data_IF_688377756572
#
_entry.id   IF_688377756572
#
_cell.length_a   1.000
_cell.length_b   1.000
_cell.length_c   1.000
_cell.angle_alpha   90.00
_cell.angle_beta   90.00
_cell.angle_gamma   90.00
#
_symmetry.space_group_name_H-M   'P 1'
#
loop_
_entity.id
_entity.type
_entity.pdbx_description
1 polymer ?
#
# COMPACT_ATOMS: atom_id res chain seq x y z
N UNK A 1 -18.51 -22.32 22.69
CA UNK A 1 -17.45 -21.70 21.52
C UNK A 1 -17.38 -20.34 21.52
N UNK A 2 -16.82 -19.41 22.35
CA UNK A 2 -16.49 -18.31 21.98
C UNK A 2 -16.55 -17.87 20.36
N UNK A 3 -17.04 -16.84 19.97
CA UNK A 3 -17.25 -16.08 18.90
C UNK A 3 -16.48 -15.46 18.37
N UNK A 4 -15.73 -15.87 17.15
CA UNK A 4 -14.71 -15.57 16.50
C UNK A 4 -14.49 -14.00 16.55
N UNK A 5 -13.50 -13.16 16.29
CA UNK A 5 -12.80 -12.31 15.69
C UNK A 5 -12.96 -11.70 14.57
N UNK A 6 -14.43 -11.02 14.19
CA UNK A 6 -14.08 -10.70 12.34
C UNK A 6 -13.45 -9.58 11.95
N UNK A 7 -12.23 -10.15 11.21
CA UNK A 7 -11.45 -9.30 10.38
C UNK A 7 -11.40 -8.74 9.19
N UNK A 8 -11.82 -7.98 8.54
CA UNK A 8 -12.25 -7.66 7.27
C UNK A 8 -10.88 -6.94 6.44
N UNK A 9 -10.27 -7.53 5.41
CA UNK A 9 -9.20 -7.75 5.34
C UNK A 9 -8.76 -7.35 3.81
N UNK A 10 -8.04 -7.48 3.03
CA UNK A 10 -7.48 -7.69 1.50
C UNK A 10 -6.19 -8.65 1.61
N UNK A 11 -5.47 -9.14 0.35
CA UNK A 11 -5.14 -10.09 0.23
C UNK A 11 -3.28 -9.64 0.10
N UNK A 12 -3.51 -8.16 0.55
CA UNK A 12 -2.05 -7.87 0.99
C UNK A 12 -1.00 -8.35 2.14
N UNK A 13 -2.34 -8.59 3.29
CA UNK A 13 -1.61 -8.81 4.16
C UNK A 13 -1.53 -10.60 4.16
N UNK A 14 -0.58 -10.89 5.23
CA UNK A 14 0.24 -12.44 5.19
C UNK A 14 -0.92 -13.17 6.50
N UNK A 15 -2.18 -12.69 6.77
CA UNK A 15 -2.98 -13.77 7.86
C UNK A 15 -2.34 -14.85 7.84
N UNK A 16 -2.50 -15.61 7.24
CA UNK A 16 -2.12 -17.04 7.13
C UNK A 16 -1.14 -18.07 7.54
N UNK A 17 0.15 -16.54 7.83
CA UNK A 17 1.10 -16.95 8.53
C UNK A 17 0.71 -16.12 9.58
N UNK A 18 0.07 -15.21 9.84
CA UNK A 18 -0.66 -14.88 11.82
C UNK A 18 -1.37 -15.66 12.50
N UNK A 19 -2.39 -16.45 11.59
CA UNK A 19 -3.68 -16.82 12.35
C UNK A 19 -3.57 -17.46 13.51
N UNK A 20 -2.40 -18.67 13.55
CA UNK A 20 -2.56 -19.92 14.68
C UNK A 20 -1.63 -19.56 15.27
N UNK A 21 -0.52 -18.42 15.21
CA UNK A 21 0.09 -17.81 16.72
C UNK A 21 -0.44 -16.98 17.29
N UNK A 22 -1.60 -15.96 16.55
CA UNK A 22 -1.96 -14.97 17.16
C UNK A 22 -3.50 -15.29 18.05
N UNK A 23 -4.24 -16.75 17.58
CA UNK A 23 -5.23 -17.64 17.93
C UNK A 23 -4.68 -18.12 19.34
N UNK A 24 -3.39 -18.94 19.28
CA UNK A 24 -2.41 -19.31 20.45
C UNK A 24 -2.31 -18.16 21.70
N UNK A 25 -1.82 -17.49 21.09
CA UNK A 25 -1.25 -16.52 21.83
C UNK A 25 -2.83 -15.29 23.04
N UNK A 26 -3.49 -15.27 22.02
CA UNK A 26 -4.92 -14.33 22.46
C UNK A 26 -5.89 -14.90 22.92
N UNK A 27 -5.84 -16.55 23.13
CA UNK A 27 -6.79 -17.47 23.18
C UNK A 27 -8.58 -17.68 23.03
N UNK A 28 -8.55 -16.82 21.74
CA UNK A 28 -9.79 -17.04 21.20
C UNK A 28 -9.40 -17.08 19.74
N UNK A 29 -10.57 -17.24 18.88
CA UNK A 29 -10.75 -17.58 17.32
C UNK A 29 -10.87 -16.33 16.70
N UNK A 30 -10.07 -16.63 15.62
CA UNK A 30 -9.68 -15.38 14.24
C UNK A 30 -10.48 -15.62 12.68
N UNK A 31 -11.93 -14.50 12.41
CA UNK A 31 -12.35 -15.02 11.11
C UNK A 31 -11.31 -13.90 10.48
N UNK A 32 -11.18 -14.14 9.58
CA UNK A 32 -10.06 -13.08 8.27
C UNK A 32 -11.33 -12.94 7.06
N UNK A 33 -11.69 -11.89 6.94
CA UNK A 33 -12.65 -11.77 5.62
C UNK A 33 -12.01 -11.22 4.69
N UNK A 34 -11.65 -12.13 4.10
CA UNK A 34 -10.62 -11.20 2.51
C UNK A 34 -11.48 -10.80 1.58
N UNK A 35 -11.02 -9.58 0.76
CA UNK A 35 -11.77 -9.42 -0.23
C UNK A 35 -11.07 -8.68 -0.90
N UNK A 36 -11.61 -7.93 -2.52
CA UNK A 36 -10.15 -7.22 -3.39
C UNK A 36 -10.67 -5.80 -2.42
N UNK A 37 -9.88 -5.04 -2.51
CA UNK A 37 -9.59 -3.76 -2.20
C UNK A 37 -10.80 -3.04 -2.18
N UNK A 38 -11.78 -2.68 -3.22
CA UNK A 38 -12.76 -1.92 -3.62
C UNK A 38 -13.87 -2.36 -2.51
N UNK A 39 -13.57 -3.99 -2.88
CA UNK A 39 -15.13 -4.93 -1.74
C UNK A 39 -14.91 -5.05 -0.23
N UNK A 40 -13.45 -4.79 0.18
CA UNK A 40 -13.40 -4.97 1.35
C UNK A 40 -13.70 -3.22 2.01
N UNK A 41 -13.38 -2.28 1.42
CA UNK A 41 -14.21 -0.72 1.31
C UNK A 41 -15.20 -0.49 1.34
N UNK A 42 -16.28 -0.73 0.28
CA UNK A 42 -17.41 -1.05 0.21
C UNK A 42 -18.49 -1.89 1.69
N UNK A 43 -17.65 -2.96 1.76
CA UNK A 43 -18.37 -3.92 3.23
C UNK A 43 -18.38 -2.96 4.46
N UNK A 44 -17.08 -2.34 4.49
CA UNK A 44 -16.92 -1.83 5.72
C UNK A 44 -17.95 -0.47 5.94
N UNK A 45 -18.08 0.24 4.87
CA UNK A 45 -18.98 1.33 4.56
C UNK A 45 -20.43 0.92 4.79
N UNK A 46 -20.84 0.44 4.49
CA UNK A 46 -22.38 -0.21 4.00
C UNK A 46 -22.63 -1.14 5.28
N UNK A 47 -21.57 -2.16 5.28
CA UNK A 47 -22.54 -3.42 6.56
C UNK A 47 -21.34 -3.01 7.28
N UNK A 48 -21.44 -2.30 8.48
CA UNK A 48 -20.13 -2.45 9.96
C UNK A 48 -20.75 -3.29 10.83
N UNK A 49 -21.82 -3.90 10.38
CA UNK A 49 -22.25 -5.47 11.40
C UNK A 49 -21.71 -6.83 10.71
N UNK A 50 -21.17 -6.78 9.59
CA UNK A 50 -20.14 -8.04 9.12
C UNK A 50 -19.02 -8.27 9.65
N UNK A 51 -18.47 -7.02 10.35
CA UNK A 51 -16.95 -7.27 10.84
C UNK A 51 -16.44 -6.57 12.28
N UNK A 52 -15.95 -6.94 12.83
CA UNK A 52 -15.21 -6.23 14.19
C UNK A 52 -14.13 -5.58 14.03
N UNK A 53 -13.42 -6.12 13.17
CA UNK A 53 -12.04 -4.81 13.05
C UNK A 53 -12.07 -4.84 11.40
N UNK A 54 -11.84 -3.65 10.96
CA UNK A 54 -11.25 -3.59 9.32
C UNK A 54 -9.88 -2.95 9.27
N UNK A 55 -8.85 -3.48 8.39
CA UNK A 55 -8.09 -3.50 8.23
C UNK A 55 -7.91 -2.65 6.66
N UNK A 56 -7.48 -1.55 6.32
CA UNK A 56 -7.38 -0.78 5.33
C UNK A 56 -6.21 -0.19 4.92
N UNK A 57 -5.99 0.61 3.94
CA UNK A 57 -4.97 2.23 3.91
C UNK A 57 -5.69 3.73 4.69
N UNK A 58 -5.11 3.87 5.21
CA UNK A 58 -5.39 5.46 5.73
C UNK A 58 -5.99 6.27 4.78
N UNK A 59 -5.69 6.13 3.34
CA UNK A 59 -6.50 7.13 2.63
C UNK A 59 -8.28 6.99 1.92
N UNK A 60 -8.28 5.90 2.72
CA UNK A 60 -10.07 5.11 2.13
C UNK A 60 -10.40 5.48 3.94
N UNK A 61 -9.58 6.38 4.94
CA UNK A 61 -10.95 6.91 6.36
C UNK A 61 -11.86 7.48 6.28
N UNK A 62 -11.37 8.52 5.43
CA UNK A 62 -13.01 9.33 5.42
C UNK A 62 -14.12 8.94 4.98
N UNK A 63 -14.22 7.60 3.71
CA UNK A 63 -15.13 7.03 3.37
C UNK A 63 -16.00 5.95 4.61
N UNK A 64 -15.32 5.68 5.29
CA UNK A 64 -15.40 4.56 6.87
C UNK A 64 -16.26 5.60 7.86
N UNK A 65 -14.94 6.73 8.38
CA UNK A 65 -15.54 7.90 9.23
C UNK A 65 -16.58 8.66 8.85
N UNK A 66 -16.89 9.54 8.00
CA UNK A 66 -18.09 9.82 7.93
C UNK A 66 -19.41 9.40 7.65
N UNK A 67 -19.47 8.29 7.01
CA UNK A 67 -20.78 6.97 6.76
C UNK A 67 -20.86 6.68 8.18
N UNK A 68 -19.77 6.93 9.41
CA UNK A 68 -20.27 6.23 10.52
C UNK A 68 -20.34 5.03 11.17
N UNK A 69 -19.43 4.14 9.82
CA UNK A 69 -19.28 2.80 10.03
C UNK A 69 -18.14 2.12 11.25
N UNK A 70 -17.17 3.33 11.63
CA UNK A 70 -16.47 3.06 12.48
C UNK A 70 -16.09 3.99 14.25
N UNK A 71 -16.06 3.25 15.05
CA UNK A 71 -15.86 3.89 15.97
C UNK A 71 -14.54 4.53 16.51
N UNK A 72 -14.15 5.75 17.38
CA UNK A 72 -12.89 6.21 17.85
C UNK A 72 -12.25 5.00 18.79
N UNK A 73 -10.90 4.85 18.63
CA UNK A 73 -10.18 4.17 19.10
C UNK A 73 -9.42 4.77 21.00
N UNK A 74 -9.53 4.45 21.68
CA UNK A 74 -8.94 5.22 23.11
C UNK A 74 -7.18 4.34 22.50
N UNK A 75 -6.37 5.43 23.11
CA UNK A 75 -5.03 5.06 22.82
C UNK A 75 -4.58 4.62 24.37
N UNK A 76 -5.32 5.03 25.18
CA UNK A 76 -4.50 4.53 26.63
C UNK A 76 -5.13 2.96 26.51
N UNK A 77 -6.07 2.15 25.25
CA UNK A 77 -5.72 0.92 25.43
C UNK A 77 -4.70 -0.04 24.73
N UNK A 78 -3.99 1.04 23.89
CA UNK A 78 -3.45 0.65 22.98
C UNK A 78 -1.58 0.52 23.74
N UNK A 79 -1.04 -0.47 24.31
CA UNK A 79 -0.43 -0.90 24.98
C UNK A 79 1.39 0.04 24.79
N UNK A 80 1.26 -0.31 22.38
CA UNK A 80 2.38 0.08 22.61
C UNK A 80 2.15 1.45 21.76
N UNK A 81 1.45 2.34 22.12
CA UNK A 81 0.82 3.43 21.53
C UNK A 81 2.49 4.67 21.58
N UNK A 82 3.36 4.81 22.63
CA UNK A 82 4.20 5.39 22.62
C UNK A 82 5.58 4.79 21.73
N UNK A 83 5.12 3.45 21.72
CA UNK A 83 6.31 2.78 20.57
C UNK A 83 5.98 3.13 18.94
N UNK A 84 4.74 3.86 18.28
CA UNK A 84 4.52 3.97 17.42
C UNK A 84 5.89 5.21 16.82
N UNK A 85 6.59 4.92 15.37
CA UNK A 85 7.62 6.01 15.02
C UNK A 85 6.84 7.61 14.78
N UNK A 86 7.52 8.13 14.18
CA UNK A 86 6.75 9.95 14.61
C UNK A 86 6.28 9.77 12.68
N UNK A 87 6.65 9.12 11.84
CA UNK A 87 5.83 9.37 10.80
C UNK A 87 4.73 8.71 10.75
N UNK A 88 4.10 7.89 11.36
CA UNK A 88 2.78 7.58 11.11
C UNK A 88 2.00 8.33 12.95
N UNK A 89 2.33 8.50 13.28
CA UNK A 89 1.89 9.25 14.24
C UNK A 89 1.74 10.67 14.87
N UNK A 90 2.59 11.41 14.04
CA UNK A 90 2.66 12.93 14.50
C UNK A 90 3.48 13.45 13.11
N UNK A 91 2.46 14.71 12.78
CA UNK A 91 2.91 15.68 11.75
C UNK A 91 4.40 16.12 11.49
N UNK A 92 5.47 15.42 12.25
CA UNK A 92 6.92 15.79 12.13
C UNK A 92 7.23 16.29 10.82
N UNK A 93 8.57 17.06 11.22
CA UNK A 93 9.01 17.22 10.02
C UNK A 93 9.45 16.25 8.69
N UNK A 94 9.23 15.10 9.00
CA UNK A 94 9.65 13.75 8.12
C UNK A 94 8.58 13.95 7.26
N UNK A 95 6.81 13.40 8.28
CA UNK A 95 5.67 13.66 7.98
C UNK A 95 5.00 14.68 6.69
N UNK A 96 5.58 15.97 7.03
CA UNK A 96 5.57 17.31 5.71
C UNK A 96 6.25 16.97 4.54
N UNK A 97 6.85 16.00 4.55
CA UNK A 97 7.11 15.89 2.45
C UNK A 97 6.65 15.38 1.49
N UNK A 98 6.06 15.78 0.62
CA UNK A 98 5.09 15.10 -0.20
C UNK A 98 4.16 15.91 0.08
N UNK A 99 3.17 15.92 -1.26
CA UNK A 99 2.04 16.16 -1.07
C UNK A 99 0.84 15.07 -0.69
N UNK A 100 -0.29 14.99 -0.52
CA UNK A 100 -1.43 14.40 -0.14
C UNK A 100 -1.67 13.83 1.09
N UNK A 101 -1.68 12.74 1.46
CA UNK A 101 -2.58 12.70 2.79
C UNK A 101 -1.39 12.48 3.92
N UNK A 102 -0.84 13.02 4.51
CA UNK A 102 0.32 13.19 5.14
C UNK A 102 -0.28 12.39 6.21
N UNK A 103 0.43 11.19 7.06
CA UNK A 103 -0.22 10.80 8.06
C UNK A 103 -0.12 11.33 9.13
N UNK A 104 -0.92 11.13 10.05
CA UNK A 104 -1.58 11.97 11.22
C UNK A 104 -2.46 13.20 10.85
N UNK A 105 -2.54 13.74 9.52
CA UNK A 105 -3.40 14.94 9.27
C UNK A 105 -4.81 14.77 9.23
N UNK A 106 -5.47 13.21 9.96
CA UNK A 106 -6.93 12.56 9.99
C UNK A 106 -6.85 11.71 11.11
N UNK A 107 -5.65 11.89 11.73
CA UNK A 107 -5.53 10.39 13.09
C UNK A 107 -6.59 10.78 13.89
N UNK A 108 -6.03 12.19 14.75
CA UNK A 108 -6.89 12.40 16.02
C UNK A 108 -8.25 13.21 16.26
N UNK A 109 -9.51 12.16 16.50
CA UNK A 109 -10.76 12.46 16.87
C UNK A 109 -11.11 13.98 17.61
N UNK A 110 -11.47 14.27 17.33
CA UNK A 110 -12.01 15.83 18.26
C UNK A 110 -13.05 15.80 18.75
N UNK A 111 -13.36 16.75 19.58
CA UNK A 111 -14.52 16.27 20.39
C UNK A 111 -16.04 16.78 19.64
N UNK A 112 -16.23 17.20 18.89
CA UNK A 112 -17.25 17.74 17.75
C UNK A 112 -17.29 16.40 16.22
N UNK A 113 -16.13 15.18 16.60
CA UNK A 113 -16.56 14.35 15.81
C UNK A 113 -15.51 14.58 14.19
N UNK A 114 -14.75 15.66 14.25
CA UNK A 114 -13.79 15.58 13.44
C UNK A 114 -12.64 15.37 13.45
N UNK A 115 -12.06 15.03 12.13
CA UNK A 115 -10.31 14.35 12.66
C UNK A 115 -9.17 15.34 12.00
N UNK A 116 -8.43 15.29 12.94
CA UNK A 116 -7.42 16.66 12.73
C UNK A 116 -5.94 15.37 13.21
N UNK A 117 -4.82 16.58 12.81
CA UNK A 117 -3.10 15.85 13.73
C UNK A 117 -3.02 16.66 14.78
N UNK A 118 -4.33 17.20 15.65
CA UNK A 118 -4.50 17.88 17.22
C UNK A 118 -4.30 16.44 17.84
N UNK A 119 -3.04 16.27 18.88
CA UNK A 119 -3.60 15.20 19.45
C UNK A 119 -4.56 15.30 20.53
N UNK A 120 -5.45 14.08 20.85
CA UNK A 120 -5.83 13.86 21.70
C UNK A 120 -6.20 12.35 22.24
N UNK A 121 -6.90 11.67 22.84
CA UNK A 121 -6.98 10.24 23.97
C UNK A 121 -7.74 9.70 22.70
N UNK A 122 -8.05 10.01 21.44
CA UNK A 122 -8.76 8.99 20.50
C UNK A 122 -8.29 8.99 19.68
N UNK A 123 -8.00 7.69 18.52
CA UNK A 123 -7.73 7.92 17.23
C UNK A 123 -9.02 7.17 16.70
N UNK A 124 -9.24 7.61 14.89
CA UNK A 124 -9.80 7.01 13.95
C UNK A 124 -9.48 5.98 13.54
N UNK A 125 -8.10 5.46 13.27
CA UNK A 125 -7.46 4.20 12.70
C UNK A 125 -6.30 4.10 13.73
N UNK A 126 -5.82 2.95 14.01
CA UNK A 126 -4.39 2.55 14.90
C UNK A 126 -3.98 2.37 13.58
N UNK A 127 -2.52 2.91 12.97
CA UNK A 127 -1.27 2.46 12.54
C UNK A 127 -0.81 1.47 12.75
N UNK A 128 -0.59 1.04 11.60
CA UNK A 128 0.29 -0.37 11.82
C UNK A 128 1.15 -0.44 10.93
N UNK A 129 1.19 -0.45 9.32
CA UNK A 129 2.34 -0.70 8.35
C UNK A 129 2.22 0.21 7.04
N UNK A 130 3.69 0.27 6.53
CA UNK A 130 3.54 1.34 5.48
C UNK A 130 4.47 1.13 4.43
N UNK A 131 4.11 1.60 3.37
CA UNK A 131 5.23 1.49 2.56
C UNK A 131 5.79 2.59 1.50
N UNK A 132 6.72 2.66 0.67
CA UNK A 132 7.36 3.70 -0.02
C UNK A 132 7.49 3.41 -1.16
N UNK A 133 6.49 3.14 -2.12
CA UNK A 133 6.49 2.40 -3.76
C UNK A 133 6.66 3.29 -4.59
N UNK A 134 6.92 2.78 -5.87
CA UNK A 134 7.53 3.26 -7.00
C UNK A 134 7.20 1.91 -8.20
N UNK A 135 7.68 2.12 -9.17
CA UNK A 135 7.42 0.71 -10.03
C UNK A 135 8.48 -0.18 -10.28
N UNK A 136 8.16 -1.27 -10.67
CA UNK A 136 9.12 -2.81 -10.55
C UNK A 136 9.52 -2.67 -12.31
N UNK A 137 10.72 -2.93 -12.21
CA UNK A 137 11.70 -3.09 -13.28
C UNK A 137 12.09 -4.81 -13.52
N UNK A 138 11.73 -4.95 -14.86
CA UNK A 138 12.19 -6.34 -15.34
C UNK A 138 14.00 -5.82 -15.38
N UNK A 139 14.77 -6.42 -14.25
CA UNK A 139 16.31 -6.22 -14.04
C UNK A 139 17.44 -6.97 -14.96
N UNK A 140 17.09 -8.10 -15.66
CA UNK A 140 17.99 -8.80 -15.86
C UNK A 140 19.36 -8.64 -17.02
N UNK A 141 18.89 -7.16 -17.89
CA UNK A 141 19.62 -6.79 -19.02
C UNK A 141 19.66 -5.07 -18.60
N UNK A 142 19.43 -4.58 -17.51
CA UNK A 142 19.16 -3.35 -17.55
C UNK A 142 19.78 -2.99 -16.12
N UNK A 143 21.01 -1.97 -16.06
CA UNK A 143 21.23 -1.13 -14.60
C UNK A 143 20.08 -0.22 -14.26
N UNK A 144 18.90 -0.58 -13.37
CA UNK A 144 18.26 0.40 -12.58
C UNK A 144 18.45 1.61 -12.44
N UNK A 145 19.14 1.22 -11.12
CA UNK A 145 20.03 2.28 -10.50
C UNK A 145 20.53 3.63 -11.73
N UNK A 146 20.97 3.49 -12.56
CA UNK A 146 21.46 4.30 -13.63
C UNK A 146 20.40 4.54 -14.56
N UNK A 147 19.84 3.31 -14.95
CA UNK A 147 18.87 3.96 -16.35
C UNK A 147 17.89 3.84 -16.13
N UNK A 148 16.76 3.76 -14.96
CA UNK A 148 15.49 3.87 -14.60
C UNK A 148 15.52 4.81 -13.23
N UNK A 149 15.59 5.80 -13.74
CA UNK A 149 16.19 6.80 -11.95
C UNK A 149 14.81 7.98 -11.98
N UNK A 150 13.53 7.83 -12.88
CA UNK A 150 12.59 8.86 -13.24
C UNK A 150 11.50 8.41 -13.89
N UNK A 151 10.24 8.62 -13.11
CA UNK A 151 8.79 8.06 -13.58
C UNK A 151 8.66 8.05 -14.80
N UNK A 152 9.35 9.20 -15.17
CA UNK A 152 8.73 9.47 -16.64
C UNK A 152 9.41 8.02 -17.27
N UNK A 153 9.86 6.54 -16.80
CA UNK A 153 10.28 5.88 -17.60
C UNK A 153 9.08 4.77 -17.83
N UNK A 154 7.99 5.17 -16.94
CA UNK A 154 6.51 4.70 -17.82
C UNK A 154 5.92 4.76 -18.84
N UNK A 155 6.67 6.08 -19.34
CA UNK A 155 6.34 6.87 -20.54
C UNK A 155 7.11 6.57 -21.67
N UNK A 156 8.13 6.14 -21.61
CA UNK A 156 9.23 5.92 -22.48
C UNK A 156 8.96 5.18 -23.71
N UNK A 157 8.59 5.37 -24.78
CA UNK A 157 8.41 4.92 -26.38
C UNK A 157 9.13 3.59 -26.39
N UNK A 158 10.16 3.28 -26.05
CA UNK A 158 10.83 2.03 -25.94
C UNK A 158 10.56 0.71 -25.03
N UNK A 159 9.10 0.70 -24.50
CA UNK A 159 8.48 -0.15 -23.51
C UNK A 159 7.40 0.38 -23.81
N UNK A 160 6.93 -0.12 -24.73
CA UNK A 160 5.30 0.63 -25.20
C UNK A 160 5.22 -0.82 -25.26
N UNK A 161 3.44 -1.38 -24.82
CA UNK A 161 3.00 -2.82 -24.56
C UNK A 161 3.24 -3.50 -23.48
N UNK A 162 4.27 -2.57 -22.84
CA UNK A 162 5.15 -3.59 -21.64
C UNK A 162 4.91 -2.89 -20.29
N UNK A 163 4.31 -2.01 -20.14
CA UNK A 163 4.07 -1.16 -18.94
C UNK A 163 2.06 -1.48 -18.53
N UNK A 164 2.39 -1.22 -17.27
CA UNK A 164 1.19 -1.28 -16.59
C UNK A 164 0.99 -0.98 -15.15
N UNK A 165 -0.35 -0.49 -14.97
CA UNK A 165 -0.93 0.63 -13.70
C UNK A 165 -1.27 -0.67 -12.85
N UNK A 166 -1.49 -0.29 -11.96
CA UNK A 166 -2.45 -0.83 -10.51
C UNK A 166 -3.83 -0.31 -11.09
N UNK A 167 -4.69 -1.53 -11.22
CA UNK A 167 -6.55 -0.45 -11.10
C UNK A 167 -6.85 -0.52 -9.77
N UNK A 168 -6.27 0.68 -9.30
CA UNK A 168 -7.22 1.27 -8.14
C UNK A 168 -6.68 2.64 -8.28
N UNK A 169 -7.78 3.94 -8.24
CA UNK A 169 -7.49 4.88 -8.81
C UNK A 169 -6.34 5.88 -7.57
N UNK A 170 -6.74 5.65 -6.27
CA UNK A 170 -5.50 6.24 -5.47
C UNK A 170 -4.45 5.87 -5.67
N UNK A 171 -3.55 4.63 -6.66
CA UNK A 171 -2.59 4.39 -6.76
C UNK A 171 -2.31 4.46 -8.50
N UNK A 172 -2.98 3.64 -8.84
CA UNK A 172 -2.72 3.73 -10.75
C UNK A 172 -2.42 5.37 -11.10
N UNK A 173 -4.02 6.19 -10.52
CA UNK A 173 -3.84 7.31 -11.00
C UNK A 173 -2.95 8.47 -10.38
N UNK A 174 -2.33 8.10 -9.37
CA UNK A 174 -0.99 9.23 -9.00
C UNK A 174 0.11 8.68 -9.25
N UNK A 175 0.43 7.75 -9.72
CA UNK A 175 1.49 7.08 -10.51
C UNK A 175 1.53 7.32 -12.43
N UNK A 176 0.55 7.56 -12.72
CA UNK A 176 0.41 7.92 -13.62
C UNK A 176 0.81 10.05 -13.78
N UNK A 177 0.06 10.13 -12.57
CA UNK A 177 0.34 11.74 -12.63
C UNK A 177 1.85 11.91 -12.10
N UNK A 178 2.48 11.10 -11.31
CA UNK A 178 4.13 11.24 -11.02
C UNK A 178 4.50 10.93 -12.53
N UNK A 179 4.42 10.17 -13.68
CA UNK A 179 5.46 10.57 -14.75
C UNK A 179 4.88 10.98 -15.65
N UNK A 180 3.36 11.85 -15.59
CA UNK A 180 3.31 12.72 -17.05
C UNK A 180 4.02 14.13 -16.55
N UNK A 181 3.92 14.53 -14.65
CA UNK A 181 4.75 15.34 -14.24
C UNK A 181 6.34 15.66 -14.26
N UNK A 182 6.94 14.30 -13.95
CA UNK A 182 8.41 13.63 -14.09
C UNK A 182 8.87 14.11 -15.76
N UNK A 183 7.88 13.83 -16.37
CA UNK A 183 7.98 14.02 -18.18
C UNK A 183 7.88 15.50 -18.90
N UNK A 184 7.69 16.18 -18.23
CA UNK A 184 6.91 18.00 -18.07
C UNK A 184 6.14 17.77 -19.35
N UNK A 185 5.11 16.92 -19.06
CA UNK A 185 3.91 16.45 -20.40
C UNK A 185 2.90 17.23 -19.09
N UNK A 186 2.47 17.55 -18.14
CA UNK A 186 1.60 18.04 -16.95
C UNK A 186 1.96 18.21 -16.22
N UNK A 187 1.89 19.58 -15.13
CA UNK A 187 1.70 20.41 -14.17
C UNK A 187 0.62 20.16 -13.43
N UNK A 188 1.06 20.63 -11.89
CA UNK A 188 -0.52 20.16 -10.88
C UNK A 188 -0.50 21.34 -10.38
N UNK A 189 -1.40 21.79 -9.49
CA UNK A 189 -1.13 23.04 -8.75
C UNK A 189 -1.08 22.52 -7.55
N UNK A 190 -2.18 20.66 -7.16
CA UNK A 190 -1.97 20.36 -5.96
C UNK A 190 -2.23 18.84 -6.72
N UNK A 191 -1.11 18.08 -6.80
CA UNK A 191 -1.26 16.32 -7.35
C UNK A 191 -1.89 15.61 -6.28
N UNK A 192 -2.14 16.16 -4.99
CA UNK A 192 -2.49 14.86 -4.08
C UNK A 192 -4.41 15.69 -3.80
N UNK A 193 -4.37 16.78 -4.69
CA UNK A 193 -5.73 17.05 -4.56
C UNK A 193 -6.25 17.70 -5.78
N UNK A 194 -6.40 16.78 -6.68
CA UNK A 194 -6.62 16.88 -8.36
C UNK A 194 -7.52 17.74 -8.20
N UNK A 195 -7.96 19.20 -8.94
CA UNK A 195 -9.30 19.35 -9.72
C UNK A 195 -9.71 18.87 -10.76
N UNK A 196 -10.89 18.62 -11.43
CA UNK A 196 -11.86 18.67 -11.79
C UNK A 196 -10.83 18.29 -13.50
N UNK A 197 -10.63 19.75 -13.96
CA UNK A 197 -9.71 20.10 -15.08
C UNK A 197 -8.20 19.44 -14.86
N UNK A 198 -8.14 19.26 -14.02
CA UNK A 198 -6.42 18.35 -13.94
C UNK A 198 -7.17 16.96 -14.38
N UNK A 199 -8.26 16.17 -13.50
CA UNK A 199 -8.11 14.69 -13.82
C UNK A 199 -8.67 14.83 -15.15
N UNK A 200 -9.66 15.47 -15.64
CA UNK A 200 -9.66 15.11 -16.90
C UNK A 200 -8.81 15.52 -18.34
N UNK A 201 -7.99 16.28 -17.64
CA UNK A 201 -6.49 16.51 -18.36
C UNK A 201 -5.56 14.88 -18.10
N UNK A 202 -5.56 14.50 -17.09
CA UNK A 202 -4.26 13.37 -17.25
C UNK A 202 -5.44 12.05 -17.67
N UNK A 203 -6.52 12.05 -17.67
CA UNK A 203 -7.39 11.13 -18.45
C UNK A 203 -7.05 11.46 -19.90
N UNK A 204 -7.40 12.36 -20.18
CA UNK A 204 -6.53 12.30 -21.99
C UNK A 204 -5.56 11.80 -21.89
N UNK A 205 -4.38 12.48 -21.24
CA UNK A 205 -3.31 11.46 -21.41
C UNK A 205 -3.12 10.51 -21.41
N UNK A 206 -3.81 9.26 -20.23
CA UNK A 206 -4.21 7.91 -20.22
C UNK A 206 -4.91 7.35 -21.70
N UNK A 207 -5.54 7.57 -22.13
CA UNK A 207 -6.37 7.71 -23.43
C UNK A 207 -5.68 7.67 -24.55
N UNK A 208 -4.88 8.55 -24.76
CA UNK A 208 -3.44 8.37 -25.81
C UNK A 208 -2.82 7.84 -25.41
N UNK A 209 -2.51 7.09 -24.42
CA UNK A 209 -1.44 5.92 -24.08
C UNK A 209 -2.16 4.82 -24.48
N UNK A 210 -3.35 4.61 -24.35
CA UNK A 210 -3.91 3.27 -24.16
C UNK A 210 -3.94 2.91 -25.39
N UNK A 211 -4.42 4.55 -25.89
CA UNK A 211 -5.12 4.06 -27.99
C UNK A 211 -3.66 3.59 -28.67
N UNK A 212 -2.35 4.56 -28.67
CA UNK A 212 -1.55 3.97 -29.08
C UNK A 212 -0.74 2.62 -28.75
N UNK A 213 -1.31 1.48 -27.77
CA UNK A 213 -1.03 0.73 -27.29
C UNK A 213 0.41 1.05 -26.54
N UNK A 214 0.93 1.75 -25.61
CA UNK A 214 1.79 2.15 -24.74
C UNK A 214 1.02 1.55 -23.64
N UNK A 215 0.47 1.66 -23.07
CA UNK A 215 -0.12 1.10 -21.78
C UNK A 215 -1.01 -0.44 -22.21
N UNK A 216 -0.46 -1.16 -21.44
CA UNK A 216 -1.02 -2.82 -21.26
C UNK A 216 -2.31 -2.96 -20.34
N UNK A 217 -2.87 -3.55 -20.48
CA UNK A 217 -4.28 -3.88 -19.28
C UNK A 217 -3.93 -3.38 -17.38
N UNK A 218 -4.71 -2.51 -17.43
CA UNK A 218 -4.20 -2.82 -16.02
C UNK A 218 -4.64 -4.13 -14.82
N UNK A 219 -4.29 -3.74 -13.56
CA UNK A 219 -4.22 -5.50 -12.78
C UNK A 219 -4.51 -5.05 -11.60
N UNK A 220 -5.47 -5.79 -11.02
CA UNK A 220 -6.42 -5.36 -9.73
C UNK A 220 -5.57 -6.59 -8.53
N UNK A 221 -5.53 -8.10 -8.97
CA UNK A 221 -4.47 -8.75 -8.18
C UNK A 221 -3.18 -8.77 -8.35
N UNK A 222 -2.55 -9.12 -6.66
CA UNK A 222 -1.40 -8.80 -6.61
C UNK A 222 -0.49 -10.34 -7.75
N UNK A 223 -1.31 -11.42 -8.26
CA UNK A 223 -0.26 -12.52 -8.90
C UNK A 223 -0.52 -12.26 -10.95
N UNK A 224 -1.59 -11.30 -10.93
CA UNK A 224 -1.39 -11.01 -12.37
C UNK A 224 -0.60 -10.47 -13.04
N UNK A 225 0.54 -9.69 -12.47
CA UNK A 225 1.45 -8.88 -12.82
C UNK A 225 2.75 -9.69 -12.37
N UNK A 226 3.04 -11.19 -11.65
CA UNK A 226 3.78 -11.74 -11.92
C UNK A 226 3.75 -12.76 -12.78
N UNK A 227 2.55 -13.04 -13.04
CA UNK A 227 2.20 -13.86 -14.54
C UNK A 227 2.68 -13.39 -15.81
N UNK A 228 2.32 -12.10 -15.97
CA UNK A 228 2.37 -11.23 -16.89
C UNK A 228 4.21 -11.03 -17.30
N UNK A 229 4.63 -10.72 -16.28
CA UNK A 229 6.35 -10.70 -16.38
C UNK A 229 7.36 -11.50 -16.64
N UNK A 230 6.87 -12.72 -15.92
CA UNK A 230 6.89 -14.57 -16.08
C UNK A 230 7.01 -14.45 -17.86
N UNK A 231 5.90 -14.23 -18.31
CA UNK A 231 5.70 -14.48 -19.55
C UNK A 231 6.30 -13.19 -20.81
N UNK A 232 6.96 -11.94 -20.68
CA UNK A 232 7.77 -11.02 -20.59
C UNK A 232 6.91 -10.42 -21.45
N UNK A 233 5.87 -10.04 -20.91
CA UNK A 233 3.85 -9.53 -21.93
C UNK A 233 4.59 -8.30 -20.95
N UNK A 234 5.50 -7.39 -19.67
CA UNK A 234 5.80 -6.75 -18.52
C UNK A 234 7.24 -6.10 -18.76
N UNK A 235 7.76 -5.51 -18.87
CA UNK A 235 8.87 -4.97 -18.59
C UNK A 235 9.04 -3.61 -17.44
N UNK A 236 7.67 -3.16 -17.11
CA UNK A 236 7.65 -2.20 -15.98
C UNK A 236 6.43 -2.05 -15.48
N UNK A 237 6.32 -2.06 -13.94
CA UNK A 237 4.80 -1.88 -13.60
C UNK A 237 4.85 -0.97 -12.30
N UNK A 238 3.78 0.06 -12.27
CA UNK A 238 3.02 0.23 -10.93
C UNK A 238 3.42 -1.09 -10.03
N UNK A 239 3.29 -1.20 -8.93
CA UNK A 239 3.54 -2.50 -7.92
C UNK A 239 3.33 -2.61 -6.45
N UNK A 240 3.26 -3.32 -5.73
CA UNK A 240 3.44 -3.56 -4.19
C UNK A 240 4.59 -4.67 -3.91
N UNK A 241 5.20 -4.21 -3.02
CA UNK A 241 6.69 -4.98 -2.18
C UNK A 241 6.37 -6.54 -2.14
N UNK A 242 5.11 -7.01 -1.84
CA UNK A 242 4.59 -8.81 -1.74
C UNK A 242 4.92 -9.24 -3.07
N UNK A 243 4.52 -8.38 -4.58
CA UNK A 243 4.42 -8.88 -5.86
C UNK A 243 5.57 -9.04 -5.92
N UNK A 244 7.27 -8.10 -5.92
CA UNK A 244 8.32 -7.93 -6.01
C UNK A 244 8.61 -9.57 -4.99
N UNK A 245 8.47 -9.34 -4.10
CA UNK A 245 9.06 -10.76 -3.25
C UNK A 245 8.52 -12.03 -3.77
N UNK A 246 7.27 -12.49 -4.40
CA UNK A 246 6.71 -13.57 -5.10
C UNK A 246 7.53 -13.49 -6.67
N UNK A 247 7.93 -12.82 -6.80
CA UNK A 247 8.81 -12.54 -8.06
C UNK A 247 10.08 -13.07 -8.13
N UNK A 248 10.71 -12.42 -7.26
CA UNK A 248 11.88 -12.75 -6.56
C UNK A 248 12.18 -13.93 -6.10
N UNK A 249 10.89 -14.83 -5.74
CA UNK A 249 10.97 -16.55 -4.97
C UNK A 249 10.76 -17.30 -6.13
N UNK A 250 10.17 -16.73 -6.87
CA UNK A 250 10.11 -17.23 -8.39
C UNK A 250 11.18 -17.24 -9.67
N UNK A 251 12.58 -16.52 -9.09
CA UNK A 251 13.86 -16.32 -9.87
C UNK A 251 14.16 -15.26 -10.92
N UNK A 252 12.82 -14.35 -10.45
CA UNK A 252 12.96 -13.56 -11.53
C UNK A 252 13.61 -12.10 -11.29
N UNK A 253 14.72 -11.27 -12.09
CA UNK A 253 15.59 -10.36 -11.68
C UNK A 253 15.09 -9.19 -11.58
N UNK A 254 13.91 -9.42 -10.43
CA UNK A 254 12.85 -7.92 -10.41
C UNK A 254 13.63 -6.67 -9.52
N UNK A 255 13.91 -5.61 -9.68
CA UNK A 255 13.76 -4.39 -8.83
C UNK A 255 13.01 -3.25 -8.80
N UNK A 256 12.74 -2.58 -7.89
CA UNK A 256 11.63 -1.35 -7.44
C UNK A 256 12.56 -0.07 -7.94
N UNK A 257 12.43 0.52 -8.85
CA UNK A 257 12.78 2.03 -9.66
C UNK A 257 13.22 2.36 -8.04
N UNK A 258 14.55 3.27 -8.09
CA UNK A 258 14.06 4.75 -7.40
C UNK A 258 13.99 6.43 -8.32
N UNK A 259 12.91 6.82 -8.21
CA UNK A 259 13.23 7.66 -8.96
C UNK A 259 13.45 8.97 -8.53
N UNK A 260 13.87 9.93 -9.33
CA UNK A 260 14.70 11.15 -8.31
C UNK A 260 13.55 12.33 -8.31
N UNK A 261 12.13 11.98 -8.17
CA UNK A 261 11.51 12.42 -7.59
C UNK A 261 10.79 12.35 -6.63
N UNK A 262 11.01 11.20 -6.18
CA UNK A 262 10.66 10.39 -5.08
C UNK A 262 9.56 9.52 -5.19
N UNK A 263 9.12 8.78 -3.70
CA UNK A 263 7.86 7.23 -3.92
C UNK A 263 6.87 7.89 -3.75
N UNK A 264 5.53 7.03 -4.30
CA UNK A 264 4.86 7.43 -3.49
C UNK A 264 4.39 6.54 -2.24
N UNK A 265 3.84 6.87 -1.54
CA UNK A 265 4.09 6.35 0.06
C UNK A 265 2.44 6.03 0.56
N UNK A 266 2.36 5.26 1.28
CA UNK A 266 0.70 5.18 1.78
C UNK A 266 1.18 4.32 3.32
N UNK A 267 0.08 4.70 3.93
CA UNK A 267 0.00 3.65 5.59
C UNK A 267 -1.25 3.08 5.49
N UNK A 268 -1.20 2.03 6.23
CA UNK A 268 -2.42 1.04 6.38
C UNK A 268 -2.64 0.83 7.90
N UNK A 269 -3.94 0.44 8.37
CA UNK A 269 -4.27 0.35 9.54
C UNK A 269 -5.57 -0.19 9.96
N UNK A 270 -5.89 -0.14 11.42
CA UNK A 270 -7.18 -0.94 11.60
C UNK A 270 -8.33 0.19 12.35
N UNK A 271 -9.19 -0.05 11.62
CA UNK A 271 -10.27 0.37 12.52
C UNK A 271 -11.51 -0.50 13.27
N UNK A 272 -12.15 -0.10 14.42
CA UNK A 272 -12.86 -0.68 15.22
C UNK A 272 -14.06 -0.60 14.47
N UNK A 273 -15.43 -1.12 14.35
CA UNK A 273 -16.42 -1.39 13.89
C UNK A 273 -17.52 -0.41 14.73
N UNK A 274 -18.26 0.47 13.90
CA UNK A 274 -19.29 1.03 15.39
C UNK A 274 -20.15 -0.03 16.24
N UNK A 275 -19.95 -0.99 15.92
CA UNK A 275 -21.32 -1.66 16.33
C UNK A 275 -20.57 -2.58 17.31
N UNK A 276 -18.91 -2.61 17.76
CA UNK A 276 -18.50 -3.14 19.06
C UNK A 276 -18.63 -2.72 20.37
N UNK A 277 -18.93 -2.84 21.36
CA UNK A 277 -19.45 -3.17 22.42
C UNK A 277 -18.97 -4.09 23.14
N UNK A 278 -18.72 -4.48 25.07
CA UNK A 278 -18.30 -5.45 25.87
C UNK A 278 -17.29 -6.35 25.13
N UNK A 279 -17.50 -7.74 25.44
CA UNK A 279 -16.34 -8.24 25.58
C UNK A 279 -15.74 -8.41 23.80
N UNK A 280 -16.53 -8.43 23.01
CA UNK A 280 -16.45 -8.31 21.68
C UNK A 280 -15.18 -6.78 21.20
N UNK A 281 -15.52 -6.07 21.87
CA UNK A 281 -14.01 -4.72 22.01
C UNK A 281 -13.28 -4.94 22.80
N UNK A 282 -13.45 -5.73 23.68
CA UNK A 282 -12.16 -6.27 24.17
C UNK A 282 -10.97 -7.05 23.65
N UNK A 283 -11.41 -8.21 23.14
CA UNK A 283 -11.13 -8.81 22.34
C UNK A 283 -10.11 -7.97 20.26
N UNK A 284 -10.87 -6.77 20.20
CA UNK A 284 -10.21 -6.24 19.15
C UNK A 284 -9.59 -5.53 20.07
N UNK A 285 -9.45 -4.85 20.90
CA UNK A 285 -7.79 -4.32 21.75
C UNK A 285 -7.20 -5.04 21.52
N UNK A 286 -7.37 -6.06 22.19
CA UNK A 286 -6.81 -7.40 22.52
C UNK A 286 -5.68 -8.00 21.29
N UNK A 287 -6.22 -7.96 19.83
CA UNK A 287 -6.14 -8.52 18.89
C UNK A 287 -4.68 -6.89 18.30
N UNK A 288 -5.78 -5.73 18.50
CA UNK A 288 -4.78 -4.34 18.26
C UNK A 288 -2.98 -3.96 18.74
N UNK A 289 -3.33 -5.01 20.15
CA UNK A 289 -2.02 -4.68 21.01
C UNK A 289 -1.43 -6.17 20.26
N UNK A 290 -1.53 -7.15 20.37
CA UNK A 290 -0.83 -8.59 19.49
C UNK A 290 -0.53 -7.93 18.53
N UNK A 291 -0.62 -7.66 17.62
CA UNK A 291 -0.45 -7.03 15.84
C UNK A 291 0.86 -5.88 16.22
N UNK A 292 0.69 -5.18 16.97
CA UNK A 292 1.52 -3.89 17.53
C UNK A 292 2.83 -4.71 18.22
N UNK A 293 2.67 -5.72 18.80
CA UNK A 293 3.70 -6.66 19.74
C UNK A 293 5.20 -6.64 18.92
N UNK A 294 5.40 -6.69 18.05
CA UNK A 294 6.49 -7.14 16.97
C UNK A 294 6.41 -8.50 16.04
N UNK A 295 5.69 -9.26 16.32
CA UNK A 295 5.86 -10.42 15.97
C UNK A 295 4.95 -10.21 14.34
N UNK A 296 3.59 -9.77 14.20
CA UNK A 296 3.54 -9.59 13.22
C UNK A 296 4.12 -8.53 12.18
N UNK A 297 4.96 -7.85 12.56
CA UNK A 297 5.79 -6.92 12.06
C UNK A 297 6.89 -7.69 11.80
N UNK A 298 7.33 -8.89 12.31
CA UNK A 298 8.68 -9.84 11.42
C UNK A 298 8.43 -10.31 10.31
N UNK A 299 7.20 -10.45 10.52
CA UNK A 299 6.48 -11.21 9.26
C UNK A 299 5.92 -10.33 7.96
N UNK A 300 5.78 -9.52 8.32
CA UNK A 300 5.24 -8.37 7.25
C UNK A 300 6.42 -7.76 7.13
N UNK A 301 7.63 -7.37 7.88
CA UNK A 301 8.65 -6.69 7.06
C UNK A 301 9.35 -7.83 5.91
N UNK A 302 9.58 -9.29 6.56
CA UNK A 302 9.92 -10.41 5.14
C UNK A 302 8.93 -10.01 3.73
N UNK A 303 7.90 -9.36 3.68
CA UNK A 303 6.79 -9.41 2.37
C UNK A 303 7.82 -7.53 1.56
N UNK A 304 8.45 -7.24 2.74
CA UNK A 304 8.95 -5.74 1.89
C UNK A 304 8.24 -4.84 2.59
N UNK A 305 7.19 -4.94 3.87
CA UNK A 305 7.26 -3.53 4.20
C UNK A 305 7.25 -2.94 5.52
N UNK A 306 6.83 -1.85 6.38
CA UNK A 306 7.81 -0.85 7.12
C UNK A 306 6.59 -1.73 8.03
N UNK A 307 6.69 -1.50 9.91
CA UNK A 307 5.62 -1.00 10.69
C UNK A 307 5.82 -0.51 11.65
N UNK A 308 4.78 0.80 12.18
CA UNK A 308 4.59 1.70 12.41
C UNK A 308 5.50 1.23 14.30
N UNK A 309 5.52 0.35 14.41
CA UNK A 309 6.40 0.22 15.65
C UNK A 309 8.09 -0.39 15.47
N UNK A 310 8.56 0.30 14.43
CA UNK A 310 10.37 -0.53 13.99
C UNK A 310 10.82 -1.25 15.63
N UNK A 311 10.99 -0.18 16.61
CA UNK A 311 11.50 -1.16 17.71
C UNK A 311 11.26 -2.41 17.61
N UNK A 312 10.14 -2.35 18.04
CA UNK A 312 9.09 -4.04 18.58
C UNK A 312 9.53 -4.83 17.43
N UNK A 313 9.31 -4.55 16.20
CA UNK A 313 10.13 -5.38 15.16
C UNK A 313 11.37 -5.66 14.73
N UNK A 314 11.91 -5.17 15.37
CA UNK A 314 14.04 -5.09 15.64
C UNK A 314 13.67 -6.53 16.66
N UNK A 315 13.18 -6.04 17.68
CA UNK A 315 13.35 -7.01 18.48
C UNK A 315 13.17 -8.55 18.30
N UNK A 316 11.98 -8.91 17.31
CA UNK A 316 11.96 -10.02 16.93
C UNK A 316 12.24 -10.23 15.86
N UNK A 317 12.55 -9.42 14.86
CA UNK A 317 13.43 -10.20 13.35
C UNK A 317 14.85 -10.81 13.63
N UNK A 318 15.41 -11.39 12.98
CA UNK A 318 16.45 -11.64 12.70
C UNK A 318 17.65 -10.71 12.15
N UNK A 319 18.76 -10.38 12.71
CA UNK A 319 19.64 -9.41 12.25
C UNK A 319 20.03 -8.74 11.05
N UNK A 320 20.42 -10.41 10.76
CA UNK A 320 20.58 -10.21 8.70
C UNK A 320 19.21 -9.39 8.12
N UNK A 321 17.91 -10.06 8.49
CA UNK A 321 16.40 -9.47 7.88
C UNK A 321 16.32 -8.16 8.21
N UNK A 322 16.74 -7.12 9.60
CA UNK A 322 17.03 -5.96 10.02
C UNK A 322 17.70 -5.67 8.88
N UNK A 323 19.08 -5.85 9.17
CA UNK A 323 19.60 -5.48 8.27
C UNK A 323 19.88 -4.67 6.50
N UNK A 324 19.13 -5.99 6.10
CA UNK A 324 18.84 -6.13 4.81
C UNK A 324 17.40 -4.97 4.88
N UNK A 325 16.59 -5.10 5.54
CA UNK A 325 14.43 -4.70 5.18
C UNK A 325 14.92 -3.31 5.69
N UNK A 326 15.63 -2.73 7.28
CA UNK A 326 15.09 -1.25 7.36
C UNK A 326 16.47 -0.68 7.56
N UNK A 327 17.79 -1.45 7.64
CA UNK A 327 19.27 -0.66 7.20
C UNK A 327 19.61 -0.35 6.26
N UNK A 328 19.21 -1.12 4.95
CA UNK A 328 19.32 -1.22 3.85
C UNK A 328 20.87 -1.43 3.26
N UNK A 329 21.28 -2.07 3.89
CA UNK A 329 22.60 -2.96 3.85
C UNK A 329 22.58 -4.63 3.18
N UNK A 330 23.64 -4.83 1.93
CA UNK A 330 23.87 -5.88 1.85
C UNK A 330 23.46 -7.03 2.20
N UNK A 331 22.97 -8.14 2.19
CA UNK A 331 22.12 -9.52 2.47
C UNK A 331 23.47 -10.31 2.78
N UNK A 332 23.56 -10.06 4.59
CA UNK A 332 25.05 -10.75 4.46
C UNK A 332 24.92 -12.37 4.50
N UNK A 333 23.31 -13.04 4.19
CA UNK A 333 22.47 -14.50 3.90
C UNK A 333 21.92 -14.67 2.89
N UNK A 334 21.45 -15.73 2.25
CA UNK A 334 20.38 -15.58 2.06
C UNK A 334 19.25 -15.68 2.73
N UNK A 335 18.13 -14.64 2.39
CA UNK A 335 17.43 -14.41 3.30
C UNK A 335 15.63 -15.20 2.66
N UNK A 336 14.60 -15.25 3.65
CA UNK A 336 13.62 -16.12 3.38
C UNK A 336 12.44 -15.39 3.38
N UNK A 337 11.31 -15.36 2.56
CA UNK A 337 10.01 -14.66 3.04
C UNK A 337 9.80 -14.59 4.29
N UNK A 338 8.18 -14.39 4.31
CA UNK A 338 7.52 -14.76 5.64
C UNK A 338 6.51 -16.42 5.75
N UNK A 339 7.22 -16.91 4.71
CA UNK A 339 6.75 -18.33 4.69
C UNK A 339 7.77 -19.55 4.89
N UNK A 340 9.54 -18.83 5.29
CA UNK A 340 10.10 -19.14 5.23
C UNK A 340 11.06 -20.08 4.06
N UNK A 341 10.74 -19.45 2.72
CA UNK A 341 11.37 -19.50 1.21
C UNK A 341 12.22 -19.24 0.55
N UNK A 342 13.60 -19.59 0.12
CA UNK A 342 14.72 -18.78 0.12
C UNK A 342 14.27 -17.86 -1.26
N UNK A 343 14.44 -16.02 -0.99
CA UNK A 343 14.08 -14.80 -1.94
C UNK A 343 14.73 -14.02 -2.25
N UNK A 344 15.63 -13.63 -0.83
CA UNK A 344 16.94 -12.83 -1.36
C UNK A 344 18.16 -13.71 -0.91
N UNK A 345 19.08 -12.95 -2.21
CA UNK A 345 20.39 -13.82 -2.45
C UNK A 345 21.26 -12.84 -1.89
N UNK A 346 22.42 -13.99 -1.01
CA UNK A 346 23.37 -13.17 -0.13
C UNK A 346 24.13 -11.69 -1.47
N UNK A 347 24.57 -10.69 -0.96
CA UNK A 347 25.15 -9.64 -1.47
C UNK A 347 24.42 -8.55 -2.10
N UNK A 348 22.77 -8.96 -2.17
CA UNK A 348 21.89 -8.28 -2.96
C UNK A 348 21.34 -6.98 -2.26
N UNK A 349 21.51 -6.31 -2.38
CA UNK A 349 21.00 -4.50 -1.93
C UNK A 349 18.99 -4.11 -2.16
N UNK A 350 19.07 -3.94 -1.20
CA UNK A 350 17.37 -3.33 -1.21
C UNK A 350 17.46 -1.97 -2.11
N UNK A 351 16.90 -2.11 -3.36
CA UNK A 351 16.79 -0.66 -3.99
C UNK A 351 16.00 0.54 -2.69
N UNK A 352 16.82 1.61 -2.69
CA UNK A 352 16.80 2.75 -2.28
C UNK A 352 17.45 3.05 -1.27
N UNK A 353 18.38 2.14 -0.49
CA UNK A 353 18.74 2.43 0.57
C UNK A 353 18.24 1.65 2.13
N UNK A 354 18.22 2.86 3.50
CA UNK A 354 17.68 2.38 4.57
C UNK A 354 15.72 2.54 4.41
N UNK A 355 15.36 2.24 5.30
CA UNK A 355 13.73 2.65 5.31
C UNK A 355 13.89 4.61 6.11
N UNK A 356 14.97 5.01 6.30
CA UNK A 356 15.28 6.54 6.74
C UNK A 356 15.76 7.11 5.65
N UNK A 357 16.12 6.76 4.28
CA UNK A 357 16.69 7.22 3.39
C UNK A 357 15.23 7.25 2.12
N UNK A 358 14.74 6.25 2.47
CA UNK A 358 13.38 5.87 1.69
C UNK A 358 12.01 7.04 1.98
N UNK A 359 12.34 6.87 3.34
CA UNK A 359 11.30 8.07 3.98
C UNK A 359 11.53 9.41 3.90
N UNK A 360 12.89 9.78 3.48
CA UNK A 360 13.08 11.41 3.32
C UNK A 360 13.46 11.58 1.85
N UNK A 361 12.34 10.66 0.79
CA UNK A 361 12.21 10.66 -0.15
C UNK A 361 10.89 10.44 -1.32
N UNK A 362 10.06 10.61 -0.17
CA UNK A 362 8.72 10.99 -0.15
C UNK A 362 8.44 11.81 -0.89
N UNK A 363 7.55 11.52 -2.46
CA UNK A 363 7.13 13.09 -3.11
C UNK A 363 5.59 12.93 -3.04
N UNK A 364 4.87 11.51 -2.77
CA UNK A 364 3.70 12.12 -2.52
C UNK A 364 3.10 10.64 -1.56
N UNK A 365 2.20 11.05 -0.60
CA UNK A 365 0.97 10.61 -0.03
C UNK A 365 -0.26 9.86 -0.95
N UNK A 366 -0.46 8.34 -0.77
CA UNK A 366 -2.01 8.11 -0.89
C UNK A 366 -3.06 9.06 -0.45
N UNK A 367 -4.14 9.54 -1.60
CA UNK A 367 -5.13 10.42 -1.03
C UNK A 367 -6.27 9.80 -1.50
N UNK A 368 -7.43 10.41 -1.10
CA UNK A 368 -8.79 10.45 -1.27
C UNK A 368 -8.80 12.13 -1.60
N UNK A 369 -8.86 12.05 -2.86
CA UNK A 369 -9.82 13.78 -2.86
C UNK A 369 -10.92 14.47 -2.85
N UNK A 370 -11.00 15.71 -2.75
CA UNK A 370 -12.68 15.84 -2.84
C UNK A 370 -13.25 15.39 -3.75
N UNK A 371 -12.91 15.47 -5.35
CA UNK A 371 -13.37 14.76 -6.75
C UNK A 371 -13.32 12.94 -6.44
N UNK A 372 -13.35 12.52 -5.30
CA UNK A 372 -13.15 11.11 -5.57
C UNK A 372 -13.68 10.45 -6.30
N UNK A 373 -15.29 10.75 -5.97
CA UNK A 373 -16.40 10.22 -6.95
C UNK A 373 -16.34 10.36 -8.59
N UNK A 374 -15.28 11.32 -8.78
CA UNK A 374 -15.26 12.11 -10.48
C UNK A 374 -13.70 11.10 -10.92
N UNK A 375 -13.05 11.02 -9.90
CA UNK A 375 -11.99 10.49 -9.65
C UNK A 375 -12.41 8.54 -10.40
N UNK A 376 -12.85 8.51 -9.45
CA UNK A 376 -13.32 6.35 -9.78
C UNK A 376 -14.36 6.52 -10.91
N UNK A 377 -14.99 7.38 -10.94
CA UNK A 377 -15.91 7.12 -12.46
C UNK A 377 -14.73 7.11 -13.66
N UNK A 378 -13.67 8.07 -13.85
CA UNK A 378 -13.29 8.23 -14.95
C UNK A 378 -12.20 7.42 -14.84
N UNK A 379 -11.24 6.97 -14.03
CA UNK A 379 -10.42 5.82 -14.00
C UNK A 379 -11.25 4.41 -14.64
N UNK A 380 -12.03 4.03 -14.02
CA UNK A 380 -13.11 3.13 -14.59
C UNK A 380 -13.27 2.75 -16.25
N UNK A 381 -13.49 4.29 -16.80
CA UNK A 381 -13.30 4.71 -17.95
C UNK A 381 -12.27 3.99 -18.76
N UNK A 382 -11.36 4.45 -18.21
CA UNK A 382 -9.54 4.05 -18.28
C UNK A 382 -9.17 2.62 -18.76
N UNK A 383 -9.94 2.24 -17.30
CA UNK A 383 -9.70 0.74 -17.11
C UNK A 383 -10.31 -0.19 -18.01
N UNK A 384 -12.04 0.17 -18.40
CA UNK A 384 -12.60 -0.44 -19.44
C UNK A 384 -12.12 0.05 -20.82
N UNK A 385 -11.91 0.66 -20.96
CA UNK A 385 -10.73 0.98 -22.17
C UNK A 385 -9.50 0.50 -22.71
N UNK A 386 -8.51 0.31 -21.52
CA UNK A 386 -7.62 -0.33 -21.95
C UNK A 386 -7.96 -2.53 -21.99
N UNK A 387 -8.87 -2.60 -21.45
CA UNK A 387 -9.18 -4.18 -21.35
C UNK A 387 -9.71 -4.51 -22.44
N UNK A 388 -10.90 -3.49 -23.19
CA UNK A 388 -11.09 -3.79 -24.47
C UNK A 388 -10.10 -3.90 -25.75
N UNK A 389 -8.85 -3.14 -25.77
CA UNK A 389 -7.75 -3.42 -26.54
C UNK A 389 -7.15 -4.29 -26.53
N UNK A 390 -6.99 -5.23 -25.52
CA UNK A 390 -6.42 -6.39 -25.74
C UNK A 390 -7.51 -7.63 -26.31
N UNK A 391 -8.49 -7.35 -26.35
CA UNK A 391 -8.83 -8.60 -26.83
C UNK A 391 -9.00 -8.74 -28.42
N UNK A 392 -8.32 -9.58 -28.66
CA UNK A 392 -7.92 -10.00 -30.29
C UNK A 392 -9.49 -9.78 -31.14
N UNK A 393 -8.95 -8.87 -31.82
CA UNK A 393 -10.53 -8.57 -32.42
C UNK A 393 -10.36 -9.88 -33.54
N UNK A 394 -11.66 -10.23 -33.18
CA UNK A 394 -11.84 -11.60 -34.03
C UNK A 394 -12.53 -10.97 -35.17
N UNK A 395 -11.56 -11.27 -36.62
CA UNK A 395 -11.39 -11.43 -37.89
C UNK A 395 -13.14 -12.01 -38.26
N UNK A 396 -14.19 -11.29 -38.42
CA UNK A 396 -15.23 -11.95 -38.77
C UNK A 396 -14.70 -11.83 -40.48
N UNK A 397 -14.74 -13.26 -40.87
CA UNK A 397 -14.69 -13.49 -42.23
C UNK A 397 -15.85 -13.96 -42.54
#
# INVERSE_FOLDING_TARGET
VSEPLRILTTEIQPWRLLKAQAESDLGFELEFIEKDFISAQRTAAVDPGSYDVYDQCFHNLDIVWYWRAIQAIDTRRITHWDDLDDLTRTAGASAQRGLGDVPASRLFVQHDATLSDSPTGSISMLPTFYNFDSFAVEASQIDVDKEITSWAELLNPKWAGQVALVDEPAIGLFDLAMALSAAGQMEFENMGNMSVREIDTLVDHAQRLIHSGHLSPFWLRADEPVERFLNGELKLASIWSPTIVEMKRQGMSIRQARPVEGYRAWHGGMCLSRNLDGRMLDKSYEWLNWYLDGHAGAVVARQGYYMSVPDRVKARLPKADWDYWYEGLPASQNLCDAAGRPTIQTGEIRSGGSRQDRARHIAIWNSTMDEHNYVVRRWNELVALAASKSRPQRRVS
#
